data_IF_851448920059
#
_entry.id   IF_851448920059
#
_cell.length_a   1.000
_cell.length_b   1.000
_cell.length_c   1.000
_cell.angle_alpha   90.00
_cell.angle_beta   90.00
_cell.angle_gamma   90.00
#
_symmetry.space_group_name_H-M   'P 1'
#
loop_
_entity.id
_entity.type
_entity.pdbx_description
1 polymer ?
#
# COMPACT_ATOMS: atom_id res chain seq x y z
N UNK A 1 -9.49 -23.02 11.27
CA UNK A 1 -8.05 -22.29 11.46
C UNK A 1 -7.90 -21.08 10.61
N UNK A 2 -7.77 -19.36 11.53
CA UNK A 2 -7.74 -18.36 10.24
C UNK A 2 -6.41 -17.66 10.55
N UNK A 3 -6.06 -18.09 9.52
CA UNK A 3 -4.53 -18.41 9.39
C UNK A 3 -4.04 -16.47 8.86
N UNK A 4 -3.05 -16.10 9.24
CA UNK A 4 -1.82 -14.71 8.45
C UNK A 4 -2.16 -14.25 7.32
N UNK A 5 -1.78 -15.44 6.30
CA UNK A 5 -2.48 -15.38 5.04
C UNK A 5 -4.07 -14.97 4.77
N UNK A 6 -5.14 -15.77 5.19
CA UNK A 6 -6.51 -15.40 5.13
C UNK A 6 -6.58 -13.85 5.78
N UNK A 7 -5.84 -13.36 6.44
CA UNK A 7 -5.96 -11.96 7.21
C UNK A 7 -5.42 -11.01 5.90
N UNK A 8 -4.41 -11.18 5.51
CA UNK A 8 -4.04 -10.90 4.24
C UNK A 8 -4.59 -10.75 2.99
N UNK A 9 -5.33 -11.98 2.62
CA UNK A 9 -5.54 -12.17 1.24
C UNK A 9 -6.68 -10.88 0.81
N UNK A 10 -7.42 -10.07 1.49
CA UNK A 10 -7.85 -8.72 0.61
C UNK A 10 -6.95 -7.74 -0.06
N UNK A 11 -6.45 -7.54 0.62
CA UNK A 11 -4.53 -6.80 -0.07
C UNK A 11 -4.04 -7.47 -0.96
N UNK A 12 -3.69 -8.72 -0.31
CA UNK A 12 -2.77 -9.05 -1.93
C UNK A 12 -3.58 -9.18 -3.11
N UNK A 13 -5.43 -9.76 -2.79
CA UNK A 13 -6.22 -9.83 -4.14
C UNK A 13 -6.31 -9.00 -5.09
N UNK A 14 -6.21 -7.36 -4.08
CA UNK A 14 -6.19 -5.97 -4.67
C UNK A 14 -4.69 -5.99 -5.60
N UNK A 15 -3.70 -6.15 -4.67
CA UNK A 15 -2.67 -5.84 -5.28
C UNK A 15 -2.27 -6.73 -6.48
N UNK A 16 -2.76 -8.27 -7.08
CA UNK A 16 -2.76 -9.18 -8.14
C UNK A 16 -3.61 -8.23 -9.10
N UNK A 17 -4.82 -7.51 -8.93
CA UNK A 17 -5.42 -6.94 -10.07
C UNK A 17 -4.91 -6.01 -10.53
N UNK A 18 -4.23 -4.95 -9.68
CA UNK A 18 -3.10 -4.06 -9.66
C UNK A 18 -1.81 -4.48 -10.46
N UNK A 19 -1.76 -5.68 -10.90
CA UNK A 19 -0.27 -6.66 -11.39
C UNK A 19 1.10 -6.88 -10.29
N UNK A 20 0.33 -6.52 -8.93
CA UNK A 20 1.57 -6.42 -7.92
C UNK A 20 1.72 -7.65 -7.40
N UNK A 21 0.76 -8.16 -7.35
CA UNK A 21 1.11 -10.11 -7.11
C UNK A 21 0.44 -10.82 -8.18
N UNK A 22 1.15 -12.50 -7.44
CA UNK A 22 0.71 -13.57 -8.37
C UNK A 22 -0.72 -13.66 -8.29
N UNK A 23 -1.35 -14.35 -9.51
CA UNK A 23 -2.84 -14.73 -9.67
C UNK A 23 -2.45 -16.04 -9.14
N UNK A 24 -3.15 -16.13 -7.45
CA UNK A 24 -3.50 -17.31 -6.84
C UNK A 24 -5.06 -17.69 -7.01
N UNK A 25 -5.48 -18.34 -7.96
CA UNK A 25 -7.06 -18.35 -8.40
C UNK A 25 -6.95 -19.55 -8.97
N UNK A 26 -7.44 -21.09 -7.95
CA UNK A 26 -7.90 -20.44 -6.70
C UNK A 26 -6.69 -20.57 -5.32
N UNK A 27 -6.72 -20.30 -4.64
CA UNK A 27 -5.91 -20.05 -3.56
C UNK A 27 -5.00 -21.52 -3.20
N UNK A 28 -3.47 -21.25 -3.17
CA UNK A 28 -3.05 -22.58 -2.85
C UNK A 28 -2.15 -22.88 -4.08
N UNK A 29 -2.54 -22.06 -5.60
CA UNK A 29 -2.20 -22.83 -6.78
C UNK A 29 -1.74 -21.26 -7.27
N UNK A 30 -0.57 -21.33 -7.59
CA UNK A 30 0.21 -20.05 -8.14
C UNK A 30 0.12 -19.97 -9.41
N UNK A 31 -0.17 -19.24 -10.41
CA UNK A 31 -0.13 -19.24 -11.57
C UNK A 31 0.89 -18.45 -11.64
N UNK A 32 1.83 -18.66 -11.65
CA UNK A 32 3.26 -16.87 -12.20
C UNK A 32 3.05 -16.99 -13.89
N UNK A 33 3.05 -18.11 -14.76
CA UNK A 33 2.51 -17.81 -16.38
C UNK A 33 2.07 -16.71 -16.29
N UNK A 34 0.28 -17.28 -15.91
CA UNK A 34 -0.59 -16.47 -16.37
C UNK A 34 -0.82 -14.58 -16.05
N UNK A 35 -0.14 -14.76 -14.78
CA UNK A 35 0.09 -13.38 -14.10
C UNK A 35 1.18 -12.39 -14.82
N UNK A 36 2.18 -13.24 -15.12
CA UNK A 36 3.54 -12.96 -15.93
C UNK A 36 3.03 -12.04 -17.07
N UNK A 37 1.61 -12.95 -18.18
CA UNK A 37 1.41 -12.55 -19.03
C UNK A 37 0.17 -11.54 -19.20
N UNK A 38 -0.25 -11.11 -18.04
CA UNK A 38 -1.31 -10.45 -17.52
C UNK A 38 -0.62 -9.05 -17.49
N UNK A 39 0.70 -9.36 -16.95
CA UNK A 39 0.88 -7.84 -16.67
C UNK A 39 1.73 -7.55 -17.61
N UNK A 40 2.46 -7.94 -18.44
CA UNK A 40 2.93 -7.84 -19.70
C UNK A 40 2.32 -7.53 -20.77
N UNK A 41 0.93 -7.34 -21.15
CA UNK A 41 -0.34 -7.19 -21.89
C UNK A 41 -1.11 -6.30 -21.46
N UNK A 42 -1.29 -5.94 -19.88
CA UNK A 42 -2.25 -4.88 -19.68
C UNK A 42 -1.00 -3.09 -19.63
N UNK A 43 -0.06 -3.78 -19.16
CA UNK A 43 1.79 -2.78 -19.66
C UNK A 43 1.94 -2.58 -20.77
N UNK A 44 1.88 -3.74 -21.57
CA UNK A 44 1.86 -2.83 -23.07
C UNK A 44 1.30 -2.03 -23.31
N UNK A 45 -0.25 -2.65 -23.41
CA UNK A 45 -1.33 -1.77 -23.70
C UNK A 45 -1.51 -0.60 -23.21
N UNK A 46 -1.42 -0.22 -22.10
CA UNK A 46 -1.17 0.90 -21.47
C UNK A 46 -0.18 2.07 -21.97
N UNK A 47 1.29 1.00 -22.01
CA UNK A 47 2.24 2.00 -22.65
C UNK A 47 2.14 2.39 -23.95
N UNK A 48 1.47 1.95 -24.56
CA UNK A 48 1.42 2.11 -26.47
C UNK A 48 0.07 2.94 -26.24
N UNK A 49 -1.29 2.75 -25.87
CA UNK A 49 -1.99 2.93 -25.93
C UNK A 49 -2.56 4.30 -25.25
N UNK A 50 -2.09 4.61 -24.37
CA UNK A 50 -2.15 5.71 -23.72
C UNK A 50 -0.90 6.83 -23.16
N UNK A 51 0.04 6.31 -22.76
CA UNK A 51 1.45 7.24 -22.81
C UNK A 51 2.21 7.69 -23.82
N UNK A 52 2.33 6.59 -24.91
CA UNK A 52 3.05 7.11 -25.91
C UNK A 52 1.50 8.40 -26.24
N UNK A 53 0.85 8.07 -27.25
CA UNK A 53 0.31 9.56 -27.31
C UNK A 53 0.25 10.52 -26.83
N UNK A 54 0.20 10.67 -25.45
CA UNK A 54 0.15 11.74 -24.24
C UNK A 54 1.44 12.44 -24.24
N UNK A 55 2.84 11.41 -24.42
CA UNK A 55 4.22 12.20 -24.62
C UNK A 55 4.16 12.90 -26.03
N UNK A 56 3.53 12.05 -26.70
CA UNK A 56 4.08 13.37 -28.35
C UNK A 56 3.35 14.43 -28.19
N UNK A 57 1.88 14.36 -27.54
CA UNK A 57 1.21 15.82 -27.76
C UNK A 57 1.55 16.83 -26.81
N UNK A 58 1.92 16.52 -25.36
CA UNK A 58 2.47 17.70 -24.39
C UNK A 58 3.91 18.30 -24.66
N UNK A 59 3.67 19.48 -24.21
CA UNK A 59 4.82 19.85 -24.55
C UNK A 59 5.85 20.57 -23.90
N UNK A 60 5.20 19.92 -22.56
CA UNK A 60 6.04 20.71 -21.25
C UNK A 60 7.26 19.68 -20.87
N UNK A 61 8.42 19.96 -20.74
CA UNK A 61 9.63 19.10 -20.69
C UNK A 61 9.75 18.20 -19.20
N UNK A 62 9.38 18.98 -18.02
CA UNK A 62 9.52 19.13 -16.49
C UNK A 62 8.39 17.67 -16.29
N UNK A 63 7.05 17.98 -16.59
CA UNK A 63 5.79 17.12 -16.58
C UNK A 63 6.25 15.78 -16.99
N UNK A 64 6.57 16.30 -18.27
CA UNK A 64 7.29 14.41 -19.28
C UNK A 64 8.38 13.62 -18.07
N UNK A 65 8.94 14.35 -17.44
CA UNK A 65 9.96 13.69 -16.60
C UNK A 65 9.66 12.98 -15.08
N UNK A 66 8.53 13.55 -14.96
CA UNK A 66 7.86 13.20 -13.63
C UNK A 66 6.81 12.00 -13.89
N UNK A 67 6.49 12.01 -14.99
CA UNK A 67 5.22 11.02 -15.45
C UNK A 67 5.74 9.51 -16.10
N UNK A 68 7.42 9.98 -16.72
CA UNK A 68 8.52 8.56 -17.17
C UNK A 68 8.84 7.97 -15.97
N UNK A 69 9.15 9.26 -15.08
CA UNK A 69 9.61 8.70 -13.74
C UNK A 69 8.51 7.44 -12.48
N UNK A 70 7.29 7.99 -12.86
CA UNK A 70 6.46 7.30 -11.95
C UNK A 70 6.10 5.83 -12.79
N UNK A 71 5.85 5.77 -14.36
CA UNK A 71 6.00 4.67 -14.91
C UNK A 71 7.29 3.90 -15.14
N UNK A 72 8.59 4.05 -14.72
CA UNK A 72 9.37 2.95 -14.74
C UNK A 72 9.34 3.01 -13.28
N UNK A 73 8.76 3.65 -12.55
CA UNK A 73 9.34 3.27 -10.81
C UNK A 73 7.64 2.67 -10.74
N UNK A 74 6.86 2.03 -11.30
CA UNK A 74 5.34 1.46 -11.61
C UNK A 74 5.66 -0.31 -11.99
N UNK A 75 6.55 -0.11 -13.32
CA UNK A 75 7.22 -1.20 -13.70
C UNK A 75 8.35 -1.85 -13.17
N UNK A 76 9.39 -1.18 -12.69
CA UNK A 76 10.22 -1.62 -11.61
C UNK A 76 9.49 -2.49 -10.15
N UNK A 77 8.34 -1.66 -10.20
CA UNK A 77 7.42 -2.19 -9.03
C UNK A 77 7.27 -3.59 -9.02
N UNK A 78 6.71 -3.70 -10.36
CA UNK A 78 5.33 -4.92 -10.57
C UNK A 78 6.67 -6.21 -10.98
N UNK A 79 8.03 -5.40 -11.71
CA UNK A 79 8.73 -6.75 -11.81
C UNK A 79 9.84 -7.35 -10.16
N UNK A 80 9.84 -5.93 -9.82
CA UNK A 80 10.59 -6.64 -8.34
C UNK A 80 9.07 -7.30 -7.65
N UNK A 81 7.81 -6.91 -7.64
CA UNK A 81 7.07 -7.80 -6.89
C UNK A 81 6.85 -9.58 -7.21
N UNK A 82 7.32 -9.56 -8.82
CA UNK A 82 7.16 -11.02 -9.44
C UNK A 82 8.05 -11.28 -9.00
N UNK A 83 9.53 -10.90 -8.87
CA UNK A 83 11.09 -11.40 -8.58
C UNK A 83 10.88 -11.72 -7.22
N UNK A 84 10.35 -11.34 -6.46
CA UNK A 84 10.37 -11.21 -5.12
C UNK A 84 8.81 -11.80 -4.46
N UNK A 85 8.07 -12.35 -5.08
CA UNK A 85 7.23 -12.90 -4.68
C UNK A 85 7.24 -14.30 -3.88
N UNK A 86 7.89 -15.11 -4.68
CA UNK A 86 8.27 -16.28 -3.92
C UNK A 86 9.29 -16.21 -2.52
N UNK A 87 10.21 -15.41 -2.34
CA UNK A 87 10.55 -14.85 -1.22
C UNK A 87 9.39 -13.92 0.03
N UNK A 88 8.54 -13.48 -0.75
CA UNK A 88 7.55 -13.10 0.10
C UNK A 88 6.62 -14.17 0.44
N UNK A 89 6.26 -14.88 -0.10
CA UNK A 89 5.52 -16.66 0.26
C UNK A 89 5.94 -16.91 1.57
N UNK A 90 7.49 -17.32 1.37
CA UNK A 90 8.44 -17.50 2.03
C UNK A 90 7.97 -17.33 3.61
N UNK A 91 8.18 -15.84 3.38
CA UNK A 91 8.26 -15.30 4.88
C UNK A 91 6.49 -15.18 5.30
N UNK A 92 5.89 -14.98 4.68
CA UNK A 92 4.52 -14.80 5.23
C UNK A 92 4.61 -16.63 5.96
N UNK A 93 5.36 -17.62 5.25
CA UNK A 93 4.52 -19.17 5.90
C UNK A 93 5.62 -19.18 7.19
N UNK A 94 6.55 -18.81 7.16
CA UNK A 94 8.02 -18.37 7.98
C UNK A 94 7.00 -17.78 10.02
N UNK A 95 6.61 -16.90 9.27
CA UNK A 95 5.52 -15.61 9.95
C UNK A 95 4.61 -16.09 10.81
N UNK A 96 3.97 -17.43 10.03
CA UNK A 96 2.71 -18.19 9.95
C UNK A 96 3.14 -19.53 11.65
N UNK A 97 3.98 -19.94 11.29
CA UNK A 97 4.66 -20.61 12.01
C UNK A 97 5.18 -20.30 13.53
N UNK A 98 6.49 -19.13 13.12
CA UNK A 98 6.55 -18.00 14.53
C UNK A 98 4.55 -18.03 14.84
N UNK A 99 4.10 -17.34 14.81
CA UNK A 99 2.81 -17.33 15.28
C UNK A 99 2.13 -18.23 16.21
N UNK A 100 1.90 -19.12 15.05
CA UNK A 100 1.59 -20.76 15.87
C UNK A 100 2.55 -20.95 16.96
N UNK A 101 4.08 -20.21 16.96
CA UNK A 101 4.27 -20.93 18.83
C UNK A 101 4.25 -19.97 19.55
N UNK A 102 4.08 -18.92 19.17
CA UNK A 102 3.36 -17.63 19.80
C UNK A 102 2.24 -18.04 20.75
N UNK A 103 1.03 -18.55 20.48
CA UNK A 103 -0.09 -19.04 20.48
C UNK A 103 -0.25 -20.11 21.63
N UNK A 104 1.14 -21.13 21.25
CA UNK A 104 1.55 -22.16 22.09
C UNK A 104 2.03 -21.50 23.47
N UNK A 105 2.83 -20.57 23.05
CA UNK A 105 3.55 -19.54 24.26
C UNK A 105 2.58 -18.87 25.63
N UNK A 106 1.41 -18.38 25.14
CA UNK A 106 0.00 -18.27 25.46
C UNK A 106 0.13 -16.83 25.02
N UNK A 107 0.04 -16.25 23.95
CA UNK A 107 0.00 -15.07 23.62
C UNK A 107 -1.56 -15.36 22.39
N UNK A 108 -2.56 -14.56 22.28
CA UNK A 108 -3.51 -14.82 21.77
C UNK A 108 -4.24 -14.37 20.52
N UNK A 109 -4.58 -15.00 19.65
CA UNK A 109 -4.37 -15.04 18.39
C UNK A 109 -5.07 -13.25 18.07
N UNK A 110 -4.66 -12.33 17.59
CA UNK A 110 -5.35 -11.17 17.26
C UNK A 110 -5.58 -10.99 15.09
N UNK A 111 -5.39 -12.35 14.91
CA UNK A 111 -5.86 -12.43 13.32
C UNK A 111 -6.91 -11.23 13.07
N UNK A 112 -8.43 -11.67 13.90
CA UNK A 112 -9.44 -11.18 13.33
C UNK A 112 -9.47 -9.40 13.51
N UNK A 113 -8.79 -8.64 14.75
CA UNK A 113 -8.17 -7.15 14.17
C UNK A 113 -7.36 -7.37 13.53
N UNK A 114 -6.10 -8.13 12.94
CA UNK A 114 -5.71 -7.26 11.72
C UNK A 114 -6.26 -7.64 10.47
N UNK A 115 -7.46 -8.60 10.52
CA UNK A 115 -7.96 -8.85 9.07
C UNK A 115 -8.88 -7.49 9.13
N UNK A 116 -9.12 -6.84 9.75
CA UNK A 116 -10.48 -5.54 10.17
C UNK A 116 -9.32 -4.53 9.95
N UNK A 117 -8.57 -4.21 10.12
CA UNK A 117 -7.17 -3.42 9.89
C UNK A 117 -6.87 -3.12 8.33
N UNK A 118 -6.79 -4.67 8.00
CA UNK A 118 -6.53 -4.49 6.47
C UNK A 118 -7.79 -4.40 5.41
N UNK A 119 -8.60 -4.59 6.00
CA UNK A 119 -10.12 -4.34 5.50
C UNK A 119 -10.13 -2.76 5.15
N UNK A 120 -9.76 -2.12 6.46
CA UNK A 120 -10.27 -0.73 6.57
C UNK A 120 -9.08 -0.06 5.77
N UNK A 121 -7.76 -0.54 5.79
CA UNK A 121 -6.81 -0.08 4.72
C UNK A 121 -7.21 0.14 3.27
N UNK A 122 -7.53 -1.19 2.79
CA UNK A 122 -8.19 -1.28 1.43
C UNK A 122 -9.02 -0.12 1.21
N UNK A 123 -10.42 -0.29 1.74
CA UNK A 123 -11.59 0.64 2.25
C UNK A 123 -10.90 2.31 1.78
N UNK A 124 -9.83 2.60 2.58
CA UNK A 124 -9.64 3.96 2.74
C UNK A 124 -8.50 3.99 1.17
N UNK A 125 -8.02 3.39 0.88
CA UNK A 125 -7.34 3.08 -0.75
C UNK A 125 -8.44 3.27 -1.77
N UNK A 126 -9.54 2.65 -1.74
CA UNK A 126 -10.49 2.55 -2.60
C UNK A 126 -10.97 3.85 -2.59
N UNK A 127 -11.42 4.53 -1.71
CA UNK A 127 -11.68 5.85 -1.25
C UNK A 127 -11.12 7.12 -2.12
N UNK A 128 -9.41 6.60 -1.90
CA UNK A 128 -8.44 7.54 -1.93
C UNK A 128 -8.75 7.58 -3.69
N UNK A 129 -8.31 6.69 -4.21
CA UNK A 129 -8.78 6.30 -5.83
C UNK A 129 -9.73 7.45 -6.08
N UNK A 130 -11.18 6.99 -5.86
CA UNK A 130 -12.14 7.60 -6.41
C UNK A 130 -12.06 9.06 -6.15
N UNK A 131 -11.38 9.35 -4.84
CA UNK A 131 -12.05 10.83 -4.57
C UNK A 131 -10.57 11.68 -5.31
N UNK A 132 -9.94 11.08 -5.58
CA UNK A 132 -8.90 11.92 -6.93
C UNK A 132 -9.41 11.70 -7.80
N UNK A 133 -9.89 10.81 -8.71
CA UNK A 133 -10.28 10.79 -9.97
C UNK A 133 -11.71 11.77 -9.99
N UNK A 134 -12.42 12.34 -8.63
CA UNK A 134 -13.75 13.25 -8.67
C UNK A 134 -13.04 14.37 -8.90
N UNK A 135 -11.71 14.50 -7.79
CA UNK A 135 -11.45 15.47 -8.01
C UNK A 135 -10.79 16.25 -9.22
N UNK A 136 -10.22 15.41 -10.09
CA UNK A 136 -9.36 16.04 -10.89
C UNK A 136 -10.57 16.08 -12.20
N UNK A 137 -11.24 15.06 -12.38
CA UNK A 137 -12.37 15.21 -13.26
C UNK A 137 -13.21 16.85 -13.13
N UNK A 138 -13.50 16.86 -11.46
CA UNK A 138 -14.40 18.15 -11.70
C UNK A 138 -13.72 19.26 -11.62
N UNK A 139 -12.44 19.54 -11.50
CA UNK A 139 -11.32 20.25 -11.41
C UNK A 139 -11.29 20.99 -13.41
N UNK A 140 -10.91 19.51 -14.00
CA UNK A 140 -10.87 19.27 -15.45
C UNK A 140 -12.27 19.83 -16.25
N UNK A 141 -13.64 19.66 -15.63
CA UNK A 141 -14.38 20.21 -15.86
C UNK A 141 -14.98 21.96 -15.51
N UNK A 142 -14.57 22.45 -14.45
CA UNK A 142 -14.71 23.97 -14.19
C UNK A 142 -13.33 24.69 -15.44
N UNK A 143 -12.40 23.75 -15.44
CA UNK A 143 -11.32 24.60 -16.32
C UNK A 143 -11.76 24.86 -17.67
N UNK A 144 -12.58 24.17 -18.20
CA UNK A 144 -11.97 23.90 -19.73
C UNK A 144 -13.76 24.04 -19.95
N UNK A 145 -14.66 24.85 -18.85
CA UNK A 145 -16.23 24.75 -19.00
C UNK A 145 -17.04 23.70 -20.24
N UNK A 146 -16.11 22.78 -19.74
CA UNK A 146 -17.28 21.42 -20.47
C UNK A 146 -18.67 21.25 -19.91
N UNK A 147 -19.79 21.07 -20.92
CA UNK A 147 -21.08 21.01 -20.49
C UNK A 147 -21.07 19.90 -20.00
N UNK A 148 -20.48 18.54 -20.20
CA UNK A 148 -20.91 17.21 -19.89
C UNK A 148 -19.54 16.42 -20.09
N UNK A 149 -19.44 15.54 -19.08
CA UNK A 149 -18.06 14.50 -18.85
C UNK A 149 -18.98 13.30 -19.44
N UNK A 150 -17.81 12.80 -20.64
CA UNK A 150 -17.96 11.41 -21.36
C UNK A 150 -17.19 10.52 -20.18
N UNK A 151 -17.77 9.39 -20.48
CA UNK A 151 -17.14 8.07 -19.72
C UNK A 151 -15.71 8.02 -20.04
N UNK A 152 -15.33 8.08 -21.85
CA UNK A 152 -13.79 8.02 -22.25
C UNK A 152 -12.98 8.95 -21.52
N UNK A 153 -13.56 10.20 -20.94
CA UNK A 153 -12.78 10.88 -20.48
C UNK A 153 -12.44 10.54 -18.87
N UNK A 154 -13.29 10.53 -18.37
CA UNK A 154 -12.92 9.44 -17.04
C UNK A 154 -12.23 8.90 -16.90
N UNK A 155 -12.30 7.84 -17.69
CA UNK A 155 -11.76 6.64 -18.16
C UNK A 155 -9.89 6.56 -18.56
N UNK A 156 -9.99 8.00 -19.45
CA UNK A 156 -8.59 8.10 -19.49
C UNK A 156 -7.80 9.24 -18.62
N UNK A 157 -8.57 10.10 -17.57
CA UNK A 157 -7.62 10.34 -16.53
C UNK A 157 -7.00 9.19 -15.52
N UNK A 158 -8.76 8.09 -15.52
CA UNK A 158 -8.31 7.09 -14.56
C UNK A 158 -6.93 6.23 -14.71
N UNK A 159 -6.49 6.20 -15.89
CA UNK A 159 -5.47 5.52 -16.97
C UNK A 159 -4.50 6.50 -16.24
N UNK A 160 -4.56 7.58 -16.63
CA UNK A 160 -2.96 8.36 -16.01
C UNK A 160 -2.33 8.51 -14.76
N UNK A 161 -3.56 8.41 -13.79
CA UNK A 161 -3.04 8.31 -12.61
C UNK A 161 -3.22 6.84 -12.06
N UNK A 162 -3.00 5.93 -12.88
CA UNK A 162 -2.89 3.80 -12.39
C UNK A 162 -1.69 4.02 -12.16
N UNK A 163 -0.47 4.45 -12.29
CA UNK A 163 0.49 4.22 -11.92
C UNK A 163 1.06 5.05 -10.83
N UNK A 164 0.20 6.45 -10.19
CA UNK A 164 0.54 6.76 -8.71
C UNK A 164 -0.52 5.49 -7.83
N UNK A 165 -1.72 5.03 -8.38
CA UNK A 165 -2.17 4.28 -7.06
C UNK A 165 -1.60 2.71 -7.19
N UNK A 166 -0.85 2.02 -8.28
CA UNK A 166 -0.09 1.08 -8.01
C UNK A 166 1.01 1.05 -7.31
N UNK A 167 1.79 2.19 -7.16
CA UNK A 167 3.07 2.64 -6.26
C UNK A 167 2.26 3.01 -4.64
N UNK A 168 0.99 3.54 -4.84
CA UNK A 168 0.84 4.15 -3.28
C UNK A 168 0.38 2.07 -3.04
N UNK A 169 -0.39 1.42 -3.24
CA UNK A 169 -0.33 0.20 -2.97
C UNK A 169 0.51 -0.82 -2.53
N UNK A 170 1.57 -0.78 -3.37
CA UNK A 170 2.25 -1.24 -3.31
C UNK A 170 3.41 -0.94 -2.01
N UNK A 171 3.43 -0.12 -1.64
CA UNK A 171 4.02 0.67 -0.69
C UNK A 171 2.84 0.51 0.84
N UNK A 172 1.01 0.47 0.32
CA UNK A 172 0.46 0.09 1.63
C UNK A 172 1.04 -1.72 1.79
N UNK A 173 1.06 -2.41 0.85
CA UNK A 173 1.39 -3.95 1.10
C UNK A 173 2.59 -4.35 1.68
N UNK A 174 3.29 -3.24 1.23
CA UNK A 174 4.91 -3.52 2.19
C UNK A 174 4.90 -2.82 3.29
N UNK A 175 4.25 -1.94 3.50
CA UNK A 175 4.12 -1.01 4.98
C UNK A 175 3.16 -2.00 6.03
N UNK A 176 1.81 -2.86 5.27
CA UNK A 176 1.51 -4.24 6.23
C UNK A 176 2.30 -5.16 6.59
N UNK A 177 3.09 -5.36 5.37
CA UNK A 177 3.99 -6.50 6.11
C UNK A 177 5.07 -6.21 6.73
N UNK A 178 5.82 -5.15 6.74
CA UNK A 178 6.73 -4.57 7.47
C UNK A 178 5.99 -4.36 9.24
N UNK A 179 4.90 -3.64 9.49
CA UNK A 179 4.09 -3.64 10.48
C UNK A 179 3.87 -4.88 11.14
N UNK A 180 3.65 -6.09 10.31
CA UNK A 180 4.02 -7.55 10.76
C UNK A 180 4.77 -7.82 11.80
N UNK A 181 5.68 -7.88 10.23
CA UNK A 181 7.04 -8.43 11.41
C UNK A 181 7.70 -7.66 12.30
N UNK A 182 7.04 -6.02 12.53
CA UNK A 182 7.79 -5.38 13.36
C UNK A 182 6.99 -5.66 14.79
N UNK A 183 5.57 -6.34 14.81
CA UNK A 183 4.27 -6.08 15.84
C UNK A 183 4.76 -7.89 16.39
N UNK A 184 5.10 -8.89 15.93
CA UNK A 184 6.02 -10.10 16.30
C UNK A 184 7.30 -9.71 17.03
N UNK A 185 8.13 -8.53 16.16
CA UNK A 185 8.65 -8.58 17.12
C UNK A 185 9.04 -7.64 18.58
N UNK A 186 7.91 -6.86 18.80
CA UNK A 186 8.06 -6.22 20.06
C UNK A 186 8.35 -6.91 21.06
N UNK A 187 7.44 -8.18 21.02
CA UNK A 187 7.43 -9.64 22.09
C UNK A 187 8.74 -9.99 22.65
N UNK A 188 9.74 -10.14 21.47
CA UNK A 188 11.04 -10.64 21.71
C UNK A 188 11.72 -9.88 20.82
N UNK A 189 12.78 -9.09 21.02
CA UNK A 189 13.82 -8.13 20.67
C UNK A 189 15.35 -9.13 20.03
N UNK A 190 15.50 -10.80 20.51
CA UNK A 190 16.39 -11.61 19.61
C UNK A 190 15.42 -12.29 18.92
N UNK A 191 14.19 -12.61 18.60
CA UNK A 191 13.74 -13.15 17.42
C UNK A 191 13.48 -12.24 16.52
N UNK A 192 13.55 -11.00 16.63
CA UNK A 192 14.04 -9.40 15.79
C UNK A 192 15.02 -10.14 14.58
N UNK A 193 16.05 -9.58 15.33
CA UNK A 193 16.95 -9.86 14.96
C UNK A 193 17.84 -10.84 14.26
N UNK A 194 17.18 -12.16 14.92
CA UNK A 194 17.55 -13.77 13.72
C UNK A 194 16.33 -14.07 12.78
N UNK A 195 15.23 -13.20 12.84
CA UNK A 195 14.51 -12.50 11.56
C UNK A 195 14.89 -11.98 10.66
N UNK A 196 15.47 -10.86 11.06
CA UNK A 196 16.09 -9.80 9.86
C UNK A 196 17.29 -10.63 9.58
N UNK A 197 18.17 -11.21 9.84
CA UNK A 197 19.33 -12.08 9.87
C UNK A 197 19.57 -13.06 8.63
N UNK A 198 18.21 -14.00 9.08
CA UNK A 198 17.57 -14.94 8.26
C UNK A 198 16.84 -14.96 7.27
N UNK A 199 16.41 -13.50 7.21
CA UNK A 199 15.58 -13.50 6.11
C UNK A 199 16.56 -12.36 5.58
N UNK A 200 16.86 -12.97 4.47
CA UNK A 200 17.65 -11.92 3.61
C UNK A 200 17.19 -10.81 2.43
N UNK A 201 15.92 -11.24 2.69
CA UNK A 201 14.63 -10.66 2.04
C UNK A 201 14.77 -9.14 2.81
N UNK A 202 14.88 -8.84 4.09
CA UNK A 202 14.62 -7.45 5.45
C UNK A 202 15.59 -6.36 4.08
N UNK A 203 16.75 -6.69 3.21
CA UNK A 203 18.22 -6.08 3.17
C UNK A 203 17.27 -5.13 1.76
N UNK A 204 17.00 -6.59 0.65
CA UNK A 204 16.74 -6.10 -0.40
C UNK A 204 15.38 -5.42 -0.66
N UNK A 205 14.42 -6.06 0.42
CA UNK A 205 13.02 -5.36 0.41
C UNK A 205 13.11 -3.61 0.71
N UNK A 206 14.18 -4.14 1.76
CA UNK A 206 14.31 -2.49 2.34
C UNK A 206 15.24 -1.27 1.37
N UNK A 207 15.95 -1.74 0.60
CA UNK A 207 16.76 -1.40 -0.41
C UNK A 207 15.39 -0.73 -1.96
N UNK A 208 14.91 -1.62 -2.05
CA UNK A 208 13.17 -1.35 -2.91
C UNK A 208 12.70 0.00 -2.11
N UNK A 209 12.29 -0.12 -0.98
CA UNK A 209 11.54 0.80 0.31
C UNK A 209 12.58 2.12 0.18
N UNK A 210 13.76 2.41 0.02
CA UNK A 210 14.60 3.32 -0.14
C UNK A 210 14.23 3.88 -1.20
N UNK A 211 14.53 2.84 -2.50
CA UNK A 211 13.92 3.73 -3.85
C UNK A 211 12.82 4.41 -3.96
N UNK A 212 11.62 3.36 -3.21
CA UNK A 212 10.70 4.16 -3.15
C UNK A 212 10.48 5.18 -2.56
N UNK A 213 10.52 5.33 -1.16
CA UNK A 213 10.39 6.30 -0.39
C UNK A 213 11.54 7.93 -0.84
N UNK A 214 12.30 7.58 -1.66
CA UNK A 214 13.30 8.45 -2.26
C UNK A 214 12.72 8.98 -3.35
N UNK A 215 12.27 8.44 -4.23
CA UNK A 215 11.18 8.41 -5.50
C UNK A 215 9.98 9.49 -4.76
N UNK A 216 9.37 8.95 -3.45
CA UNK A 216 8.43 9.94 -3.18
C UNK A 216 8.53 11.21 -2.44
N UNK A 217 9.92 11.11 -1.90
CA UNK A 217 10.88 12.63 -1.66
C UNK A 217 10.78 13.45 -2.38
N UNK A 218 11.20 13.30 -3.49
CA UNK A 218 11.84 13.67 -4.92
C UNK A 218 10.48 14.27 -5.26
N UNK A 219 9.24 13.39 -5.47
CA UNK A 219 8.10 14.21 -5.86
C UNK A 219 7.37 14.83 -5.56
N UNK A 220 7.72 14.53 -3.52
CA UNK A 220 7.07 15.44 -2.37
C UNK A 220 7.60 16.77 -2.44
N UNK A 221 8.48 17.05 -2.96
CA UNK A 221 9.61 18.23 -3.40
C UNK A 221 8.96 19.44 -4.25
N UNK A 222 8.47 18.67 -5.82
CA UNK A 222 8.25 19.45 -6.78
C UNK A 222 6.46 19.23 -7.03
N UNK A 223 5.76 19.60 -6.30
CA UNK A 223 4.36 19.65 -6.79
C UNK A 223 3.30 19.68 -5.35
N UNK A 224 3.12 20.89 -4.57
CA UNK A 224 2.18 21.01 -3.09
C UNK A 224 1.25 19.85 -2.65
N UNK A 225 2.13 19.19 -1.90
CA UNK A 225 1.07 18.33 -1.05
C UNK A 225 1.09 19.00 0.55
N UNK A 226 -0.02 19.61 0.65
CA UNK A 226 -0.18 20.26 1.87
C UNK A 226 -1.02 19.58 2.55
N UNK A 227 -1.94 18.95 1.82
CA UNK A 227 -3.07 17.68 2.90
C UNK A 227 -2.26 16.93 3.14
N UNK A 228 -1.93 16.04 2.27
CA UNK A 228 -1.59 14.38 2.68
C UNK A 228 -0.26 14.38 3.00
N UNK A 229 0.53 15.70 3.25
CA UNK A 229 1.81 15.92 4.05
C UNK A 229 1.67 16.51 5.61
N UNK A 230 0.30 17.18 5.12
CA UNK A 230 -0.15 17.72 6.90
C UNK A 230 -0.64 16.64 7.45
N UNK A 231 -0.94 15.74 6.89
CA UNK A 231 -1.16 14.22 7.56
C UNK A 231 -0.63 13.19 7.77
N UNK A 232 0.95 13.09 6.99
CA UNK A 232 1.69 12.03 6.90
C UNK A 232 3.27 12.71 8.06
N UNK A 233 3.19 13.82 8.14
CA UNK A 233 3.78 15.38 9.10
C UNK A 233 3.12 14.76 10.17
N UNK A 234 1.86 15.26 10.35
CA UNK A 234 1.43 15.24 11.66
C UNK A 234 1.38 14.01 12.38
N UNK A 235 1.12 13.01 11.55
CA UNK A 235 1.75 11.26 12.31
C UNK A 235 3.25 11.28 12.63
N UNK A 236 3.80 11.95 11.45
CA UNK A 236 5.80 11.80 11.93
C UNK A 236 5.74 12.77 13.02
N UNK A 237 5.82 14.50 13.13
CA UNK A 237 5.70 15.12 14.02
C UNK A 237 4.88 14.57 15.84
N UNK A 238 3.86 13.70 15.74
CA UNK A 238 3.73 12.79 16.49
C UNK A 238 4.07 11.67 17.09
N UNK A 239 4.49 11.13 16.15
CA UNK A 239 5.62 10.21 16.36
C UNK A 239 6.78 10.78 17.34
N UNK A 240 7.34 11.86 16.35
CA UNK A 240 9.01 12.24 17.61
C UNK A 240 8.63 13.15 18.31
N UNK A 241 7.53 13.61 19.10
CA UNK A 241 6.66 14.55 20.18
C UNK A 241 6.67 13.34 21.16
N UNK A 242 6.58 12.37 21.51
CA UNK A 242 6.44 11.17 22.63
C UNK A 242 7.76 10.48 22.28
N UNK A 243 8.47 11.11 23.32
CA UNK A 243 9.80 10.41 23.45
C UNK A 243 10.19 9.42 24.45
N UNK A 244 8.63 8.75 24.93
CA UNK A 244 8.54 7.81 25.96
C UNK A 244 8.26 6.52 25.58
N UNK A 245 8.91 5.59 26.08
CA UNK A 245 9.30 3.70 25.97
C UNK A 245 7.77 3.38 26.04
N UNK A 246 6.61 3.51 26.07
CA UNK A 246 4.90 3.29 26.38
C UNK A 246 3.89 3.57 25.41
N UNK A 247 4.27 3.77 23.91
CA UNK A 247 2.88 4.13 23.03
C UNK A 247 3.08 3.67 21.89
N UNK A 248 2.79 2.37 21.72
CA UNK A 248 2.34 2.23 20.85
C UNK A 248 0.43 1.64 20.75
N UNK A 249 0.03 2.60 21.76
CA UNK A 249 -1.23 2.04 22.18
C UNK A 249 -2.48 2.73 21.56
N UNK A 250 -2.00 3.92 21.08
CA UNK A 250 -2.60 4.92 20.33
C UNK A 250 -3.50 4.69 18.74
N UNK A 251 -3.75 4.03 18.71
CA UNK A 251 -4.62 3.03 17.45
C UNK A 251 -5.85 2.70 18.15
N UNK A 252 -5.30 2.01 18.82
CA UNK A 252 -6.31 1.36 20.22
C UNK A 252 -7.16 1.93 20.81
N UNK A 253 -6.40 3.56 21.47
CA UNK A 253 -7.25 4.55 22.35
C UNK A 253 -8.18 5.34 21.85
N UNK A 254 -7.77 5.99 20.52
CA UNK A 254 -8.28 7.00 19.79
C UNK A 254 -9.71 6.23 18.91
N UNK A 255 -10.04 5.21 18.85
CA UNK A 255 -11.42 4.37 18.62
C UNK A 255 -11.67 3.61 19.68
N UNK A 256 -11.68 3.79 21.07
CA UNK A 256 -12.43 3.63 22.17
C UNK A 256 -13.00 4.50 22.70
N UNK A 257 -12.68 5.93 22.78
CA UNK A 257 -13.66 6.74 23.27
C UNK A 257 -15.23 7.21 22.99
N UNK A 258 -15.60 6.07 22.79
CA UNK A 258 -17.23 6.13 23.03
C UNK A 258 -17.66 6.55 24.58
N UNK A 259 -17.85 7.67 25.33
CA UNK A 259 -17.82 7.54 26.34
C UNK A 259 -19.51 7.06 27.02
N UNK A 260 -19.14 6.19 27.42
CA UNK A 260 -20.09 5.92 28.43
C UNK A 260 -20.87 6.88 29.68
N UNK A 261 -21.51 7.73 29.59
CA UNK A 261 -21.52 8.62 30.76
C UNK A 261 -22.89 8.13 31.45
N UNK A 262 -22.67 7.65 32.43
CA UNK A 262 -23.37 7.18 33.49
C UNK A 262 -22.46 7.59 34.95
N UNK A 263 -23.18 8.73 35.67
CA UNK A 263 -22.86 8.51 37.12
C UNK A 263 -23.64 10.09 37.44
N UNK A 264 -25.03 9.94 38.01
CA UNK A 264 -25.15 9.68 39.43
C UNK A 264 -25.09 10.70 39.91
N UNK A 265 -25.25 12.29 40.58
CA UNK A 265 -25.27 12.42 41.84
C UNK A 265 -27.00 13.38 41.70
N UNK A 266 -27.26 12.66 42.84
CA UNK A 266 -28.62 12.76 43.50
C UNK A 266 -28.56 14.15 44.45
N UNK A 267 -28.69 14.92 44.53
CA UNK A 267 -29.42 15.54 45.40
C UNK A 267 -30.66 16.87 45.04
#
# INVERSE_FOLDING_TARGET
>A
MKTLQTALAPLLIIGSFCSLGLFEYPLGQPKPYLSWWYALITWSYFTYSFYYPFYIWWEGTVSKCIDIIMIITAITSILGSHYHFKEMKMCLHELSIVDDTLEVLGSPKEYQQLRNWIIRITIGWIVLVFSNLLTVTLSWKIFSNLEHIYFVQIYHKFLLYHSIFVNILSALICGTIFGLVYSVSQNDRQIFCALIEQTKLSRKVIYHFAIFAVSKILIIKNRRILVFNNFLLKQYQLYRKTNDKYCFFFFHRFLTRRGYGVTLIAQ
#
